data_IF_122663261202
#
_entry.id   IF_122663261202
#
_cell.length_a   1.000
_cell.length_b   1.000
_cell.length_c   1.000
_cell.angle_alpha   90.00
_cell.angle_beta   90.00
_cell.angle_gamma   90.00
#
_symmetry.space_group_name_H-M   'P 1'
#
loop_
_entity.id
_entity.type
_entity.pdbx_description
1 polymer ?
#
# COMPACT_ATOMS: atom_id res chain seq x y z
N UNK A 1 24.56 -2.13 4.66
CA UNK A 1 25.93 -2.14 3.65
C UNK A 1 26.95 -1.18 4.34
N UNK A 2 28.12 -1.66 4.09
CA UNK A 2 29.36 -0.53 5.00
C UNK A 2 30.05 0.57 3.72
N UNK A 3 30.50 1.56 4.08
CA UNK A 3 30.83 2.06 3.56
C UNK A 3 30.23 3.83 2.82
N UNK A 4 30.91 4.55 2.13
CA UNK A 4 30.55 6.16 2.18
C UNK A 4 30.62 6.30 0.95
N UNK A 5 30.49 7.63 -0.27
CA UNK A 5 30.47 8.22 -1.20
C UNK A 5 31.47 8.12 -1.63
N UNK A 6 32.41 7.79 -1.09
CA UNK A 6 33.94 7.95 -1.68
C UNK A 6 34.80 6.57 -1.24
N UNK A 7 34.43 5.56 -0.65
CA UNK A 7 34.56 4.05 -0.89
C UNK A 7 33.75 2.95 -1.53
N UNK A 8 32.50 3.91 -2.14
CA UNK A 8 31.72 3.51 -2.61
C UNK A 8 30.89 2.09 -1.38
N UNK A 9 29.56 1.55 -1.92
CA UNK A 9 28.68 1.26 -0.78
C UNK A 9 28.61 -0.03 -1.04
N UNK A 10 29.46 -1.24 0.04
CA UNK A 10 29.53 -2.71 0.03
C UNK A 10 28.41 -3.19 0.46
N UNK A 11 27.89 -4.32 -0.32
CA UNK A 11 26.50 -4.80 0.48
C UNK A 11 27.15 -5.96 1.52
N UNK A 12 27.01 -5.78 3.12
CA UNK A 12 26.91 -6.46 4.11
C UNK A 12 26.29 -7.96 3.98
N UNK A 13 26.47 -8.73 4.65
CA UNK A 13 25.35 -9.56 5.25
C UNK A 13 23.89 -9.90 4.92
N UNK A 14 23.07 -10.17 4.27
CA UNK A 14 21.64 -9.90 4.56
C UNK A 14 21.15 -10.37 6.00
N UNK A 15 20.63 -10.19 6.97
CA UNK A 15 20.11 -10.14 7.82
C UNK A 15 18.34 -10.49 8.16
N UNK A 16 17.54 -11.61 8.64
CA UNK A 16 16.21 -11.09 8.73
C UNK A 16 15.88 -10.12 9.88
N UNK A 17 15.15 -9.01 9.48
CA UNK A 17 14.69 -8.07 10.74
C UNK A 17 13.06 -8.69 10.68
N UNK A 18 12.70 -9.18 10.21
CA UNK A 18 11.27 -9.69 11.16
C UNK A 18 11.20 -11.20 9.98
N UNK A 19 10.93 -12.48 10.85
CA UNK A 19 10.41 -13.57 10.75
C UNK A 19 9.58 -14.15 10.95
N UNK A 20 8.68 -14.53 10.62
CA UNK A 20 7.05 -15.45 11.04
C UNK A 20 7.13 -16.74 10.62
N UNK A 21 6.54 -17.38 10.49
CA UNK A 21 6.00 -18.11 9.76
C UNK A 21 4.95 -18.01 8.75
N UNK A 22 4.72 -17.14 8.37
CA UNK A 22 3.86 -16.13 7.47
C UNK A 22 4.54 -15.42 6.53
N UNK A 23 4.47 -14.94 5.02
CA UNK A 23 5.00 -14.43 4.51
C UNK A 23 4.71 -13.03 4.91
N UNK A 24 5.95 -11.88 4.96
CA UNK A 24 6.15 -10.27 4.98
C UNK A 24 5.92 -9.80 3.68
N UNK A 25 4.95 -8.68 4.08
CA UNK A 25 5.23 -7.81 2.73
C UNK A 25 4.97 -6.36 3.25
N UNK A 26 5.01 -5.58 1.80
CA UNK A 26 5.16 -4.29 2.28
C UNK A 26 5.69 -2.98 3.21
N UNK A 27 7.50 -3.67 3.44
CA UNK A 27 7.85 -2.75 4.35
C UNK A 27 8.05 -1.52 4.14
N UNK A 28 7.57 -0.31 5.10
CA UNK A 28 7.71 1.15 4.83
C UNK A 28 8.84 1.19 5.97
N UNK A 29 9.28 2.23 6.09
CA UNK A 29 9.86 3.14 6.95
C UNK A 29 9.37 3.98 7.50
N UNK A 30 9.53 4.22 8.87
CA UNK A 30 9.07 5.52 9.00
C UNK A 30 10.28 7.02 8.67
N UNK A 31 9.47 7.90 8.48
CA UNK A 31 10.24 8.97 7.98
C UNK A 31 11.54 9.80 8.57
N UNK A 32 11.91 9.08 10.22
CA UNK A 32 13.07 9.46 10.73
C UNK A 32 13.62 8.17 10.67
N UNK A 33 13.29 6.94 9.91
CA UNK A 33 14.15 5.78 9.58
C UNK A 33 13.88 4.69 11.08
N UNK A 34 13.49 5.08 12.01
CA UNK A 34 13.23 4.45 13.15
C UNK A 34 12.68 3.27 13.40
N UNK A 35 11.18 3.08 12.93
CA UNK A 35 10.38 2.23 12.54
C UNK A 35 10.04 1.52 11.49
N UNK A 36 9.44 0.39 11.72
CA UNK A 36 9.42 -0.63 10.51
C UNK A 36 7.82 -0.81 10.42
N UNK A 37 7.02 -0.34 9.57
CA UNK A 37 5.47 -0.70 9.34
C UNK A 37 5.79 -1.80 8.28
N UNK A 38 4.75 -2.93 8.32
CA UNK A 38 4.76 -4.12 7.26
C UNK A 38 3.35 -4.65 7.51
N UNK A 39 3.07 -5.45 6.85
CA UNK A 39 2.28 -6.87 6.59
C UNK A 39 2.55 -7.97 6.47
N UNK A 40 2.22 -8.61 7.72
CA UNK A 40 2.57 -10.16 7.39
C UNK A 40 1.23 -10.58 6.87
N UNK A 41 1.56 -11.66 5.69
CA UNK A 41 0.51 -12.29 4.77
C UNK A 41 -0.19 -13.66 5.59
N UNK A 42 -0.67 -13.60 6.52
CA UNK A 42 -1.52 -14.40 7.12
C UNK A 42 -2.47 -15.06 6.44
N UNK A 43 -2.93 -16.39 6.62
CA UNK A 43 -4.52 -16.54 6.12
C UNK A 43 -5.69 -15.93 6.18
N UNK A 44 -6.48 -15.15 5.77
CA UNK A 44 -7.84 -14.40 5.93
C UNK A 44 -6.95 -13.03 5.92
N UNK A 45 -7.76 -12.16 6.17
CA UNK A 45 -7.92 -10.44 7.26
C UNK A 45 -6.21 -10.28 7.74
N UNK A 46 -5.28 -9.73 6.82
CA UNK A 46 -4.33 -9.23 6.44
C UNK A 46 -4.37 -7.92 7.71
N UNK A 47 -3.13 -7.63 8.66
CA UNK A 47 -3.47 -6.17 9.43
C UNK A 47 -1.66 -5.93 9.37
N UNK A 48 -1.87 -4.30 9.59
CA UNK A 48 -0.17 -3.64 9.70
C UNK A 48 0.06 -3.54 11.08
N UNK A 49 1.35 -4.13 10.94
CA UNK A 49 2.20 -4.04 12.59
C UNK A 49 3.35 -2.84 12.24
N UNK A 50 3.55 -2.43 13.41
CA UNK A 50 5.13 -1.31 13.41
C UNK A 50 6.31 -2.33 14.20
N UNK A 51 6.79 -1.53 14.42
CA UNK A 51 8.23 -2.31 15.43
C UNK A 51 9.57 -1.50 14.82
N UNK A 52 10.40 -1.37 16.16
CA UNK A 52 11.42 -0.45 15.72
C UNK A 52 12.51 -1.46 14.71
N UNK A 53 12.54 -0.35 13.92
CA UNK A 53 13.77 -0.89 13.40
C UNK A 53 15.46 -1.82 14.36
N UNK A 54 15.44 -1.06 14.83
CA UNK A 54 16.74 -1.35 15.72
C UNK A 54 16.34 -1.45 17.18
N UNK A 55 16.67 -2.20 18.05
CA UNK A 55 16.37 -2.50 19.58
C UNK A 55 15.05 -3.46 19.70
N UNK A 56 14.03 -3.33 21.07
CA UNK A 56 13.47 -4.39 21.48
C UNK A 56 12.27 -3.97 21.66
N UNK A 57 11.09 -4.72 21.28
CA UNK A 57 9.61 -4.71 21.72
C UNK A 57 8.88 -4.10 20.42
N UNK A 58 7.85 -4.46 20.47
CA UNK A 58 6.75 -4.80 19.23
C UNK A 58 6.46 -6.23 19.10
N UNK A 59 5.55 -6.56 18.36
CA UNK A 59 5.23 -5.18 17.32
C UNK A 59 3.75 -4.77 17.53
N UNK A 60 3.49 -3.83 17.31
CA UNK A 60 2.12 -3.29 17.77
C UNK A 60 1.20 -2.61 16.64
N UNK A 61 0.36 -3.45 16.52
CA UNK A 61 -0.81 -3.76 15.06
C UNK A 61 -1.32 -2.29 15.77
N UNK A 62 -1.52 -1.68 14.32
CA UNK A 62 -2.10 -0.96 13.73
C UNK A 62 -3.52 -0.49 13.05
N UNK A 63 -3.82 -1.29 12.24
CA UNK A 63 -4.66 -1.44 12.08
C UNK A 63 -5.60 -2.73 12.60
N UNK A 64 -6.98 -2.84 12.36
CA UNK A 64 -8.23 -3.81 13.01
C UNK A 64 -9.37 -3.60 12.05
N UNK A 65 -9.37 -4.79 11.38
CA UNK A 65 -10.78 -5.38 10.22
C UNK A 65 -10.33 -5.20 9.27
N UNK A 66 -9.42 -5.79 8.86
CA UNK A 66 -8.44 -5.89 7.49
C UNK A 66 -7.98 -4.70 6.56
N UNK A 67 -6.36 -4.78 6.42
CA UNK A 67 -5.44 -3.46 5.67
C UNK A 67 -4.87 -4.32 5.03
N UNK A 68 -4.55 -3.39 3.82
CA UNK A 68 -3.45 -3.80 3.13
C UNK A 68 -2.30 -2.47 2.49
N UNK A 69 -1.75 -2.71 1.46
CA UNK A 69 -0.90 -1.92 0.94
C UNK A 69 -1.63 -0.75 -0.04
N UNK A 70 -1.61 0.46 -0.06
CA UNK A 70 -0.32 1.25 0.57
C UNK A 70 -0.80 1.55 1.86
N UNK A 71 0.89 1.12 2.74
CA UNK A 71 0.94 1.82 3.57
C UNK A 71 1.99 3.51 3.03
N UNK A 72 1.75 4.52 4.49
CA UNK A 72 1.85 5.60 4.32
C UNK A 72 2.15 6.18 5.83
N UNK A 73 3.59 6.44 5.69
CA UNK A 73 4.42 7.28 6.50
C UNK A 73 3.70 8.95 6.25
N UNK A 74 2.83 9.88 7.52
CA UNK A 74 3.05 11.05 7.02
C UNK A 74 4.40 11.94 7.52
N UNK A 75 5.11 12.78 6.55
CA UNK A 75 5.86 13.55 6.55
C UNK A 75 5.82 14.59 7.73
N UNK A 76 4.59 14.70 7.70
CA UNK A 76 4.14 15.95 8.16
C UNK A 76 3.10 15.74 9.93
N UNK A 77 3.09 14.53 10.33
CA UNK A 77 2.11 14.28 11.27
C UNK A 77 2.80 13.11 11.66
N UNK A 78 2.42 12.91 13.06
CA UNK A 78 2.65 11.32 13.31
C UNK A 78 1.13 10.73 12.85
N UNK A 79 1.36 10.31 11.91
CA UNK A 79 0.09 9.49 11.40
C UNK A 79 -0.11 8.82 10.36
N UNK A 80 -0.15 7.38 10.51
CA UNK A 80 -0.07 6.06 9.07
C UNK A 80 -1.28 6.07 8.08
N UNK A 81 -1.37 6.11 6.87
CA UNK A 81 -2.29 6.23 6.19
C UNK A 81 -2.09 4.74 5.71
N UNK A 82 -3.57 3.93 5.12
CA UNK A 82 -3.53 2.91 4.91
C UNK A 82 -4.65 2.14 3.84
N UNK A 83 -4.32 1.32 3.12
CA UNK A 83 -5.76 0.89 2.43
C UNK A 83 -6.73 -0.33 3.42
N UNK A 84 -7.58 -0.15 3.48
CA UNK A 84 -8.77 -1.03 3.45
C UNK A 84 -9.92 -1.31 3.52
N UNK A 85 -10.13 -2.63 3.29
CA UNK A 85 -11.43 -2.56 2.35
C UNK A 85 -13.22 -2.32 3.07
N UNK A 86 -14.12 -1.82 1.90
CA UNK A 86 -13.67 -1.73 0.51
C UNK A 86 -13.01 -0.92 -0.45
N UNK A 87 -11.72 -0.52 0.14
CA UNK A 87 -11.04 0.08 -0.80
C UNK A 87 -11.04 1.86 -0.20
N UNK A 88 -11.18 2.15 0.47
CA UNK A 88 -11.02 3.06 1.44
C UNK A 88 -9.42 3.59 2.05
N UNK A 89 -9.53 4.40 2.42
CA UNK A 89 -8.24 5.22 3.31
C UNK A 89 -8.60 5.62 4.57
N UNK A 90 -7.96 4.93 5.40
CA UNK A 90 -7.68 5.12 7.05
C UNK A 90 -6.52 6.06 7.18
N UNK A 91 -6.56 6.01 9.19
CA UNK A 91 -5.57 6.78 8.95
C UNK A 91 -5.35 6.61 10.50
N UNK A 92 -4.88 5.75 11.12
CA UNK A 92 -4.62 6.07 12.73
C UNK A 92 -3.04 7.19 12.77
N UNK A 93 -3.62 7.53 14.00
CA UNK A 93 -2.05 8.73 14.58
C UNK A 93 -1.90 7.73 15.58
N UNK A 94 -0.76 8.08 16.23
CA UNK A 94 0.13 7.73 16.77
C UNK A 94 1.18 8.53 17.71
N UNK A 95 2.04 8.23 18.62
CA UNK A 95 2.71 8.71 19.40
C UNK A 95 3.83 7.58 19.77
N UNK A 96 5.09 8.36 20.15
CA UNK A 96 6.12 7.60 20.46
C UNK A 96 6.85 8.43 21.88
N UNK A 97 7.18 7.33 22.48
CA UNK A 97 7.57 7.90 24.17
C UNK A 97 8.67 6.81 24.32
N UNK A 98 9.97 7.19 24.27
CA UNK A 98 10.91 6.31 24.06
C UNK A 98 11.42 5.49 22.96
N UNK A 99 11.28 3.54 23.75
CA UNK A 99 10.75 2.71 22.29
C UNK A 99 9.53 2.40 22.47
N UNK A 100 8.65 2.86 23.43
CA UNK A 100 7.12 2.48 22.78
C UNK A 100 6.28 3.26 21.94
N UNK A 101 5.39 2.30 21.43
CA UNK A 101 5.02 3.32 19.73
C UNK A 101 3.56 2.89 20.53
N UNK A 102 2.39 4.12 20.78
CA UNK A 102 1.22 3.93 21.29
C UNK A 102 0.32 4.42 19.90
N UNK A 103 -0.66 3.89 19.47
CA UNK A 103 -1.40 4.27 18.31
C UNK A 103 -3.02 4.27 19.24
N UNK A 104 -3.48 5.63 18.48
CA UNK A 104 -4.73 6.26 18.79
C UNK A 104 -5.50 4.31 18.11
N UNK A 105 -6.99 4.28 17.80
CA UNK A 105 -8.25 3.64 17.08
C UNK A 105 -8.23 4.42 15.69
N UNK A 106 -7.60 3.54 14.45
CA UNK A 106 -7.91 3.65 13.45
C UNK A 106 -9.12 4.62 12.89
N UNK A 107 -9.36 5.28 11.95
CA UNK A 107 -10.39 6.09 11.41
C UNK A 107 -10.14 6.24 9.75
N UNK A 108 -11.67 6.46 9.45
CA UNK A 108 -11.58 6.58 8.06
C UNK A 108 -11.15 8.19 7.72
N UNK A 109 -10.53 7.93 6.53
CA UNK A 109 -9.82 9.67 6.09
C UNK A 109 -10.70 10.29 5.10
N UNK A 110 -11.42 9.21 4.23
CA UNK A 110 -12.38 9.81 3.51
C UNK A 110 -13.23 8.65 2.88
N UNK A 111 -14.74 9.25 2.76
CA UNK A 111 -15.92 8.31 2.04
C UNK A 111 -15.55 7.71 0.60
N UNK A 112 -13.97 8.49 0.22
CA UNK A 112 -14.09 8.34 -1.58
C UNK A 112 -13.43 6.75 -1.52
N UNK A 113 -13.62 6.35 -2.12
CA UNK A 113 -13.15 4.71 -2.75
C UNK A 113 -12.36 5.02 -3.71
N UNK A 114 -11.26 4.20 -3.83
CA UNK A 114 -10.39 4.43 -5.37
C UNK A 114 -10.43 2.83 -5.87
N UNK A 115 -9.72 3.13 -6.74
CA UNK A 115 -9.27 2.20 -7.64
C UNK A 115 -8.32 1.30 -7.10
N UNK A 116 -8.70 -0.02 -6.73
CA UNK A 116 -7.69 -0.78 -6.44
C UNK A 116 -7.01 -1.47 -7.50
N UNK A 117 -5.99 -1.64 -7.89
CA UNK A 117 -5.39 -2.11 -9.48
C UNK A 117 -4.82 -3.37 -9.03
N UNK A 118 -4.97 -4.18 -8.27
CA UNK A 118 -4.03 -5.03 -8.01
C UNK A 118 -3.14 -4.90 -6.57
N UNK A 119 -1.20 -5.66 -6.94
CA UNK A 119 -0.85 -5.29 -6.22
C UNK A 119 0.05 -3.89 -6.50
N UNK A 120 -0.35 -2.74 -7.33
CA UNK A 120 -0.02 -1.45 -7.57
C UNK A 120 -0.45 -0.38 -6.37
N UNK A 121 0.38 0.44 -6.22
CA UNK A 121 0.07 1.71 -5.17
C UNK A 121 -1.06 2.37 -6.11
N UNK A 122 -2.45 2.39 -4.90
CA UNK A 122 -3.28 3.21 -6.11
C UNK A 122 -3.56 4.45 -5.37
N UNK A 123 -3.01 4.63 -4.35
CA UNK A 123 -2.95 5.99 -3.98
C UNK A 123 -1.48 6.99 -3.35
N UNK A 124 -1.46 8.16 -3.03
CA UNK A 124 -0.06 8.70 -2.52
C UNK A 124 -0.24 10.20 -1.83
N UNK A 125 0.25 9.98 -0.83
CA UNK A 125 -0.28 11.58 0.31
C UNK A 125 1.27 12.79 0.14
N UNK A 126 0.89 13.53 -0.24
CA UNK A 126 1.36 15.03 -0.59
C UNK A 126 2.06 14.71 0.61
N UNK A 127 3.43 15.50 0.68
CA UNK A 127 4.49 15.53 1.65
C UNK A 127 3.91 16.63 2.79
N UNK A 128 2.95 17.54 2.64
CA UNK A 128 2.13 18.20 3.48
C UNK A 128 1.14 17.75 4.20
N UNK A 129 0.89 16.19 4.04
CA UNK A 129 -0.32 15.85 4.74
C UNK A 129 -1.63 15.87 4.84
N UNK A 130 -1.77 17.09 3.86
CA UNK A 130 -3.20 16.73 3.56
C UNK A 130 -4.10 16.61 2.74
N UNK A 131 -3.29 16.56 1.74
CA UNK A 131 -3.70 16.07 -0.03
C UNK A 131 -3.39 14.79 -0.24
N UNK A 132 -4.35 14.20 -1.27
CA UNK A 132 -3.75 12.87 -1.50
C UNK A 132 -4.06 12.92 -3.25
N UNK A 133 -3.16 12.17 -4.03
CA UNK A 133 -3.34 11.54 -4.97
C UNK A 133 -3.88 10.00 -5.40
N UNK A 134 -5.04 10.06 -6.49
CA UNK A 134 -5.19 8.63 -6.14
C UNK A 134 -5.77 8.42 -7.62
N UNK A 135 -5.75 6.85 -7.73
CA UNK A 135 -6.87 6.62 -9.20
C UNK A 135 -8.14 6.38 -8.62
N UNK A 136 -9.15 6.71 -9.34
CA UNK A 136 -10.54 6.99 -9.24
C UNK A 136 -11.05 6.12 -10.69
N UNK A 137 -12.08 5.62 -9.98
CA UNK A 137 -12.84 5.14 -11.02
C UNK A 137 -13.41 6.02 -12.36
N UNK A 138 -13.98 6.22 -13.31
CA UNK A 138 -14.24 6.97 -14.11
C UNK A 138 -15.72 6.77 -13.78
N UNK A 139 -16.56 8.14 -13.18
CA UNK A 139 -18.02 7.60 -13.33
C UNK A 139 -18.13 7.17 -14.74
N UNK A 140 -18.79 6.17 -14.45
CA UNK A 140 -19.26 5.05 -15.79
C UNK A 140 -20.83 5.17 -15.50
N UNK A 141 -21.50 6.08 -16.26
CA UNK A 141 -23.20 6.24 -16.16
C UNK A 141 -23.47 4.82 -15.94
N UNK A 142 -24.11 4.17 -14.79
CA UNK A 142 -24.35 2.65 -14.94
C UNK A 142 -25.22 2.38 -15.44
N UNK A 143 -24.99 2.39 -16.54
CA UNK A 143 -25.89 1.65 -17.98
C UNK A 143 -25.28 0.87 -18.81
N UNK A 144 -23.97 0.52 -18.88
CA UNK A 144 -23.70 -0.85 -19.32
C UNK A 144 -24.05 -1.57 -18.34
N UNK A 145 -25.28 -2.47 -18.58
CA UNK A 145 -25.85 -3.70 -18.36
C UNK A 145 -24.73 -4.89 -18.34
N UNK A 146 -23.49 -5.31 -17.61
CA UNK A 146 -22.69 -6.08 -18.33
C UNK A 146 -23.74 -7.68 -17.95
N UNK A 147 -24.27 -7.75 -18.90
CA UNK A 147 -25.52 -8.72 -18.84
C UNK A 147 -25.32 -9.67 -20.67
N UNK A 148 -24.56 -8.88 -20.96
CA UNK A 148 -24.29 -9.83 -22.34
C UNK A 148 -22.31 -10.37 -22.47
N UNK A 149 -22.99 -11.57 -23.03
CA UNK A 149 -21.51 -11.91 -23.01
C UNK A 149 -21.46 -12.14 -24.61
N UNK A 150 -20.41 -11.56 -25.66
CA UNK A 150 -19.89 -11.45 -26.69
C UNK A 150 -19.01 -12.04 -27.13
N UNK A 151 -19.20 -13.14 -28.01
CA UNK A 151 -18.20 -13.94 -28.76
C UNK A 151 -17.94 -13.04 -30.26
N UNK A 152 -16.52 -13.07 -30.49
CA UNK A 152 -16.74 -12.55 -32.00
C UNK A 152 -15.55 -14.12 -32.43
N UNK A 153 -16.64 -14.33 -33.81
CA UNK A 153 -15.90 -15.10 -34.54
C UNK A 153 -15.24 -14.14 -35.44
N UNK A 154 -14.03 -15.14 -36.55
CA UNK A 154 -13.22 -14.97 -37.13
C UNK A 154 -12.51 -13.07 -36.93
N UNK A 155 -12.12 -12.93 -35.80
CA UNK A 155 -11.81 -11.70 -35.39
C UNK A 155 -10.70 -11.38 -36.24
N UNK A 156 -9.69 -11.95 -36.83
CA UNK A 156 -9.10 -11.69 -37.50
C UNK A 156 -9.53 -11.16 -38.88
N UNK A 157 -10.43 -11.58 -39.47
CA UNK A 157 -11.08 -11.13 -40.40
C UNK A 157 -11.69 -9.66 -40.47
N UNK A 158 -12.32 -9.50 -39.66
CA UNK A 158 -13.03 -8.75 -39.42
C UNK A 158 -12.16 -7.58 -38.79
N UNK A 159 -11.23 -7.93 -38.39
CA UNK A 159 -10.37 -6.40 -38.04
C UNK A 159 -9.33 -6.42 -39.44
N UNK A 160 -8.80 -6.96 -40.79
CA UNK A 160 -8.25 -7.03 -41.85
C UNK A 160 -9.15 -5.89 -42.61
N UNK A 161 -10.53 -6.34 -42.46
CA UNK A 161 -11.70 -5.78 -43.13
C UNK A 161 -12.21 -4.09 -42.73
N UNK A 162 -11.77 -3.94 -41.17
CA UNK A 162 -12.07 -2.37 -40.74
C UNK A 162 -10.90 -1.66 -40.84
N UNK A 163 -9.80 -2.36 -40.85
CA UNK A 163 -7.98 -1.58 -40.88
C UNK A 163 -7.31 -2.35 -42.37
N UNK A 164 -7.61 -1.24 -43.21
CA UNK A 164 -6.81 -2.40 -44.68
C UNK A 164 -5.31 -1.57 -44.57
N UNK A 165 -4.53 -2.66 -44.68
CA UNK A 165 -3.06 -2.00 -44.53
C UNK A 165 -3.07 -1.22 -45.72
N UNK A 166 -2.18 -0.16 -45.49
CA UNK A 166 -2.00 0.44 -46.50
C UNK A 166 -0.65 0.48 -46.97
N UNK A 167 -0.65 -0.22 -47.99
CA UNK A 167 0.72 -0.43 -48.75
C UNK A 167 1.50 0.99 -48.96
#
# INVERSE_FOLDING_TARGET
MEGDETSGWKPGTPTALVKTDAAEGDPVFSPDGKWLAYVPQATGWSEIFVRPFRGSGGPWQISSGGASSPIIWSQARQEIYYSAFPNQIMVASYRVEGDSFQRNPPRLWSKTRYLLRGARRSFDLHPDGDRFVMAVAPEVETSVKRDKLVFVFNFFDELRRLVPVRK
#
